data_IF_466822015216
#
_entry.id   IF_466822015216
#
_cell.length_a   1.000
_cell.length_b   1.000
_cell.length_c   1.000
_cell.angle_alpha   90.00
_cell.angle_beta   90.00
_cell.angle_gamma   90.00
#
_symmetry.space_group_name_H-M   'P 1'
#
loop_
_entity.id
_entity.type
_entity.pdbx_description
1 polymer ?
#
# COMPACT_ATOMS: atom_id res chain seq x y z
N UNK A 1 34.91 4.28 -12.61
CA UNK A 1 33.40 3.73 -13.46
C UNK A 1 32.49 3.50 -12.89
N UNK A 2 31.51 4.53 -13.41
CA UNK A 2 30.36 4.93 -12.31
C UNK A 2 29.41 3.63 -12.48
N UNK A 3 29.17 2.95 -11.52
CA UNK A 3 28.21 2.15 -11.15
C UNK A 3 26.74 2.45 -11.94
N UNK A 4 25.75 2.40 -12.53
CA UNK A 4 24.67 2.47 -13.15
C UNK A 4 24.40 2.63 -11.77
N UNK A 5 23.50 3.30 -11.25
CA UNK A 5 23.17 3.90 -10.15
C UNK A 5 21.67 2.87 -10.32
N UNK A 6 21.18 2.27 -9.76
CA UNK A 6 19.92 1.19 -9.83
C UNK A 6 18.94 2.18 -9.37
N UNK A 7 17.99 2.64 -10.00
CA UNK A 7 16.94 2.95 -9.60
C UNK A 7 16.29 2.24 -8.40
N UNK A 8 15.94 2.91 -7.23
CA UNK A 8 14.99 2.03 -5.85
C UNK A 8 13.76 1.55 -6.88
N UNK A 9 13.60 0.56 -6.01
CA UNK A 9 12.37 -0.18 -6.33
C UNK A 9 11.43 -0.52 -5.57
N UNK A 10 9.97 -0.02 -5.85
CA UNK A 10 8.48 -0.23 -4.97
C UNK A 10 8.01 -1.43 -5.02
N UNK A 11 7.74 -1.98 -3.75
CA UNK A 11 6.28 -2.75 -3.99
C UNK A 11 4.89 -2.52 -3.84
N UNK A 12 4.01 -2.77 -4.36
CA UNK A 12 2.99 -2.46 -3.85
C UNK A 12 1.66 -3.79 -4.30
N UNK A 13 1.63 -4.00 -3.35
CA UNK A 13 0.31 -5.04 -2.86
C UNK A 13 -0.81 -4.51 -3.19
N UNK A 14 -1.68 -5.29 -3.81
CA UNK A 14 -3.26 -4.52 -3.75
C UNK A 14 -4.41 -6.32 -3.63
N UNK A 15 -5.20 -5.56 -2.54
CA UNK A 15 -6.16 -6.78 -2.40
C UNK A 15 -7.07 -6.73 -3.81
N UNK A 16 -7.19 -7.54 -4.45
CA UNK A 16 -8.36 -8.43 -5.27
C UNK A 16 -9.54 -8.09 -5.14
N UNK A 17 -10.38 -8.36 -3.67
CA UNK A 17 -11.46 -7.71 -3.08
C UNK A 17 -12.03 -6.38 -3.73
N UNK A 18 -12.73 -5.89 -4.45
CA UNK A 18 -12.54 -4.68 -4.36
C UNK A 18 -11.73 -3.94 -5.56
N UNK A 19 -11.46 -5.08 -6.46
CA UNK A 19 -10.41 -4.33 -7.50
C UNK A 19 -10.92 -3.30 -8.43
N UNK A 20 -11.76 -2.74 -8.42
CA UNK A 20 -11.98 -1.61 -9.22
C UNK A 20 -11.42 -0.67 -8.83
N UNK A 21 -11.79 -0.60 -7.16
CA UNK A 21 -11.17 0.71 -6.42
C UNK A 21 -9.83 0.66 -6.16
N UNK A 22 -8.95 -0.54 -5.34
CA UNK A 22 -7.50 -0.71 -5.23
C UNK A 22 -6.86 -0.48 -6.33
N UNK A 23 -6.87 -0.94 -7.38
CA UNK A 23 -6.21 -0.67 -8.99
C UNK A 23 -6.02 1.26 -8.82
N UNK A 24 -7.34 1.97 -8.04
CA UNK A 24 -7.05 3.21 -8.34
C UNK A 24 -6.29 4.04 -7.52
N UNK A 25 -5.96 2.70 -6.70
CA UNK A 25 -4.46 3.20 -5.33
C UNK A 25 -3.36 3.29 -6.40
N UNK A 26 -3.00 2.54 -6.86
CA UNK A 26 -1.74 2.12 -7.92
C UNK A 26 -1.71 2.97 -8.97
N UNK A 27 -2.78 3.60 -9.50
CA UNK A 27 -2.66 4.61 -10.55
C UNK A 27 -2.68 5.84 -10.36
N UNK A 28 -2.40 6.24 -8.42
CA UNK A 28 -2.45 7.28 -7.60
C UNK A 28 -0.84 7.24 -7.57
N UNK A 29 -0.82 6.13 -7.49
CA UNK A 29 0.99 5.78 -6.71
C UNK A 29 1.81 5.85 -7.76
N UNK A 30 1.28 5.17 -9.03
CA UNK A 30 2.22 5.08 -10.56
C UNK A 30 2.43 6.97 -10.64
N UNK A 31 1.82 7.85 -10.49
CA UNK A 31 1.65 9.36 -10.44
C UNK A 31 2.88 10.01 -10.36
N UNK A 32 3.40 8.94 -9.08
CA UNK A 32 4.94 10.08 -8.33
C UNK A 32 6.01 9.02 -8.75
N UNK A 33 5.81 7.99 -8.64
CA UNK A 33 6.74 7.00 -8.78
C UNK A 33 6.67 6.13 -10.04
N UNK A 34 7.70 6.31 -11.35
CA UNK A 34 7.30 5.54 -12.81
C UNK A 34 6.80 3.98 -12.14
N UNK A 35 5.85 3.44 -13.17
CA UNK A 35 5.35 2.54 -12.98
C UNK A 35 6.97 1.24 -13.16
N UNK A 36 7.58 1.88 -14.18
CA UNK A 36 9.08 0.87 -14.57
C UNK A 36 9.58 0.58 -13.28
N UNK A 37 9.59 1.37 -11.70
CA UNK A 37 10.07 1.03 -10.70
C UNK A 37 9.13 0.36 -9.41
N UNK A 38 7.91 -0.25 -9.97
CA UNK A 38 6.95 -0.57 -9.55
C UNK A 38 6.51 -1.78 -9.68
N UNK A 39 6.86 -3.27 -8.87
CA UNK A 39 6.51 -4.16 -8.37
C UNK A 39 5.32 -4.55 -8.27
N UNK A 40 4.26 -4.99 -8.72
CA UNK A 40 2.89 -4.72 -8.57
C UNK A 40 2.10 -6.46 -7.64
N UNK A 41 1.98 -6.77 -6.48
CA UNK A 41 1.74 -8.04 -6.15
C UNK A 41 -0.49 -8.20 -5.56
N UNK A 42 -0.83 -9.38 -6.36
CA UNK A 42 -2.09 -9.39 -5.77
C UNK A 42 -2.58 -9.95 -4.68
N UNK A 43 -3.32 -9.57 -3.79
CA UNK A 43 -3.77 -10.62 -2.38
C UNK A 43 -4.86 -10.54 -2.55
N UNK A 44 -5.77 -12.35 -2.15
CA UNK A 44 -7.03 -12.02 -2.13
C UNK A 44 -8.00 -10.54 -1.21
N UNK A 45 -7.56 -10.35 -0.08
CA UNK A 45 -8.01 -9.78 0.82
C UNK A 45 -7.30 -8.79 1.50
N UNK A 46 -7.46 -7.85 2.48
CA UNK A 46 -6.21 -7.54 2.99
C UNK A 46 -5.85 -8.09 4.36
N UNK A 47 -6.40 -9.08 5.05
CA UNK A 47 -5.34 -10.21 5.83
C UNK A 47 -4.12 -10.48 5.86
N UNK A 48 -4.03 -10.98 3.96
CA UNK A 48 -3.09 -11.48 3.21
C UNK A 48 -1.74 -10.42 3.14
N UNK A 49 -2.32 -8.87 3.38
CA UNK A 49 -1.01 -8.07 2.50
C UNK A 49 -0.16 -8.21 3.98
N UNK A 50 -0.09 -8.25 5.25
CA UNK A 50 0.84 -8.26 6.46
C UNK A 50 2.11 -9.13 6.28
N UNK A 51 1.42 -10.48 6.05
CA UNK A 51 2.26 -11.21 5.65
C UNK A 51 3.69 -10.89 4.18
N UNK A 52 2.80 -11.07 3.20
CA UNK A 52 3.78 -10.09 2.23
C UNK A 52 4.41 -8.95 2.77
N UNK A 53 3.89 -8.51 3.08
CA UNK A 53 4.56 -7.21 3.07
C UNK A 53 5.99 -7.12 4.39
N UNK A 54 5.62 -8.09 4.85
CA UNK A 54 6.94 -8.28 5.84
C UNK A 54 8.23 -9.43 5.00
N UNK A 55 7.78 -9.94 3.84
CA UNK A 55 8.57 -11.00 3.00
C UNK A 55 9.13 -10.34 2.04
N UNK A 56 8.51 -9.34 1.50
CA UNK A 56 9.08 -8.00 0.27
C UNK A 56 9.59 -7.20 0.76
N UNK A 57 9.78 -6.85 2.25
CA UNK A 57 10.48 -5.97 2.58
C UNK A 57 11.46 -6.52 3.25
N UNK A 58 11.74 -7.77 3.53
CA UNK A 58 12.70 -8.13 4.04
C UNK A 58 13.87 -8.59 3.25
N UNK A 59 13.13 -9.05 1.74
CA UNK A 59 14.19 -9.44 0.57
C UNK A 59 15.29 -8.69 0.25
N UNK A 60 15.06 -7.37 0.55
CA UNK A 60 16.38 -6.62 0.69
C UNK A 60 16.11 -5.70 -1.22
N UNK A 61 15.05 -6.18 -1.93
CA UNK A 61 14.79 -5.81 -2.99
C UNK A 61 13.71 -4.35 -2.98
N UNK A 62 13.28 -4.06 -2.09
CA UNK A 62 12.59 -2.85 -2.22
C UNK A 62 12.87 -1.37 -0.79
N UNK A 63 12.42 -0.29 -1.43
CA UNK A 63 12.80 0.75 -0.79
C UNK A 63 11.94 1.06 0.22
N UNK A 64 10.46 0.74 -0.21
CA UNK A 64 9.17 0.68 0.60
C UNK A 64 8.40 0.07 -0.11
N UNK A 65 7.57 -0.93 0.42
CA UNK A 65 5.77 -1.50 0.51
C UNK A 65 4.92 -0.71 0.76
N UNK A 66 4.21 -0.26 -0.33
CA UNK A 66 2.93 0.42 -0.11
C UNK A 66 1.62 -1.05 -0.54
N UNK A 67 0.29 -0.97 0.77
CA UNK A 67 -0.09 -1.64 0.25
C UNK A 67 -1.67 -1.46 0.47
N UNK A 68 -2.56 -1.50 -0.21
CA UNK A 68 -4.16 -1.61 -0.79
C UNK A 68 -5.28 -2.09 -0.60
N UNK A 69 -6.06 -1.97 0.30
CA UNK A 69 -7.42 -2.59 0.30
C UNK A 69 -8.57 -1.69 0.51
N UNK A 70 -10.20 -1.99 0.26
CA UNK A 70 -10.71 -1.30 0.79
C UNK A 70 -11.07 -2.64 1.89
N UNK A 71 -11.80 -1.95 3.50
CA UNK A 71 -12.49 -2.77 4.47
C UNK A 71 -13.64 -2.11 4.47
N UNK A 72 -14.57 -3.38 4.12
CA UNK A 72 -15.47 -3.01 4.58
C UNK A 72 -16.52 -3.93 5.34
N UNK A 73 -17.83 -3.85 5.86
CA UNK A 73 -18.30 -4.88 6.71
C UNK A 73 -18.61 -6.19 5.78
N UNK A 74 -18.27 -7.42 6.11
CA UNK A 74 -18.51 -8.78 5.31
C UNK A 74 -19.79 -9.10 6.23
N UNK A 75 -19.90 -10.39 5.97
CA UNK A 75 -21.14 -11.10 6.49
C UNK A 75 -20.56 -11.85 8.03
N UNK A 76 -19.78 -11.97 8.17
CA UNK A 76 -19.07 -12.16 9.40
C UNK A 76 -18.32 -11.67 10.51
N UNK A 77 -17.26 -10.96 9.88
CA UNK A 77 -16.46 -9.52 10.37
C UNK A 77 -16.71 -8.58 10.49
N UNK A 78 -16.61 -7.50 11.59
CA UNK A 78 -16.89 -6.36 11.22
C UNK A 78 -15.63 -5.64 10.65
N UNK A 79 -15.75 -4.23 10.40
CA UNK A 79 -14.90 -3.85 8.96
C UNK A 79 -13.66 -3.30 10.12
N UNK A 80 -14.00 -2.95 11.19
CA UNK A 80 -13.36 -2.47 12.21
C UNK A 80 -11.94 -3.56 12.79
N UNK A 81 -12.69 -4.36 13.05
CA UNK A 81 -11.68 -5.73 13.75
C UNK A 81 -10.91 -5.78 12.82
N UNK A 82 -11.16 -6.31 11.25
CA UNK A 82 -10.17 -6.22 9.96
C UNK A 82 -9.57 -5.05 9.80
N UNK A 83 -9.78 -4.04 9.87
CA UNK A 83 -9.17 -2.68 9.66
C UNK A 83 -8.02 -2.71 10.44
N UNK A 84 -7.95 -2.93 11.89
CA UNK A 84 -7.18 -2.94 12.81
C UNK A 84 -6.14 -3.89 12.88
N UNK A 85 -6.48 -4.93 12.55
CA UNK A 85 -5.46 -6.34 12.18
C UNK A 85 -4.41 -5.81 11.50
N UNK A 86 -5.26 -5.24 10.33
CA UNK A 86 -3.99 -5.37 8.57
C UNK A 86 -3.32 -4.17 9.18
N UNK A 87 -3.42 -3.21 9.76
CA UNK A 87 -3.11 -2.03 9.96
C UNK A 87 -1.91 -2.27 10.75
N UNK A 88 -2.47 -2.75 11.97
CA UNK A 88 -0.96 -3.15 13.07
C UNK A 88 -0.27 -4.55 12.54
N UNK A 89 -1.08 -5.32 11.68
CA UNK A 89 0.20 -5.91 10.89
C UNK A 89 1.22 -5.08 10.06
N UNK A 90 0.69 -4.58 9.32
CA UNK A 90 1.28 -3.88 8.10
C UNK A 90 3.11 -2.94 9.32
N UNK A 91 2.13 -2.10 10.29
CA UNK A 91 3.17 -1.18 11.25
C UNK A 91 4.35 -2.57 11.63
N UNK A 92 3.67 -3.43 12.04
CA UNK A 92 4.46 -4.44 12.43
C UNK A 92 5.77 -4.86 11.33
N UNK A 93 5.34 -5.37 10.29
CA UNK A 93 6.32 -5.43 9.04
C UNK A 93 7.18 -4.59 9.27
N UNK A 94 6.85 -3.32 9.16
CA UNK A 94 7.78 -1.70 8.74
C UNK A 94 8.57 -1.80 9.92
N UNK A 95 8.05 -2.02 11.15
CA UNK A 95 9.07 -2.30 12.53
C UNK A 95 10.50 -3.48 12.47
N UNK A 96 9.70 -4.43 12.06
CA UNK A 96 10.98 -5.59 12.32
C UNK A 96 11.45 -5.67 11.32
N UNK A 97 11.29 -5.65 9.85
CA UNK A 97 12.27 -5.37 8.60
C UNK A 97 13.16 -4.09 8.29
N UNK A 98 12.90 -2.85 9.63
CA UNK A 98 13.67 -1.91 9.04
C UNK A 98 13.46 -0.99 7.73
N UNK A 99 12.35 -1.83 6.54
CA UNK A 99 12.01 -1.00 5.54
C UNK A 99 10.32 -0.36 6.12
N UNK A 100 9.92 0.72 5.19
CA UNK A 100 8.91 1.25 5.50
C UNK A 100 8.05 1.01 4.50
N UNK A 101 6.56 0.62 5.27
CA UNK A 101 5.45 -0.27 5.16
C UNK A 101 4.64 0.91 4.79
N UNK A 102 3.59 1.65 3.87
CA UNK A 102 2.99 2.14 3.83
C UNK A 102 1.43 1.71 3.84
N UNK A 103 0.34 2.36 4.40
CA UNK A 103 -1.02 1.54 4.28
C UNK A 103 -1.93 2.24 3.44
N UNK A 104 -2.59 2.04 2.74
CA UNK A 104 -3.60 2.55 1.74
C UNK A 104 -4.53 1.13 2.37
N UNK A 105 -5.16 1.13 3.25
CA UNK A 105 -5.72 0.19 3.94
C UNK A 105 -7.02 0.54 4.53
N UNK A 106 -8.06 1.50 3.67
CA UNK A 106 -8.76 2.40 4.17
C UNK A 106 -10.25 1.81 4.15
N UNK A 107 -11.46 2.02 5.69
CA UNK A 107 -12.00 1.66 5.87
C UNK A 107 -13.26 2.41 6.67
N UNK A 108 -14.12 2.52 5.47
CA UNK A 108 -15.23 3.82 5.45
C UNK A 108 -16.55 3.05 6.64
N UNK A 109 -16.86 4.30 7.32
CA UNK A 109 -18.00 3.99 8.16
C UNK A 109 -19.29 3.35 7.34
N UNK A 110 -19.30 4.09 6.21
CA UNK A 110 -20.71 2.69 5.71
C UNK A 110 -20.21 3.09 4.30
N UNK A 111 -20.60 2.18 3.36
CA UNK A 111 -20.23 1.52 2.06
C UNK A 111 -21.21 0.65 1.50
N UNK A 112 -21.87 1.16 0.61
CA UNK A 112 -22.33 0.58 -0.49
C UNK A 112 -22.16 0.49 -1.57
N UNK A 113 -22.24 -0.52 -2.08
CA UNK A 113 -21.80 -0.72 -3.68
C UNK A 113 -22.68 -0.28 -4.52
N UNK A 114 -23.14 1.79 -4.60
CA UNK A 114 -24.05 2.48 -5.44
C UNK A 114 -22.88 2.91 -6.40
N UNK A 115 -23.22 2.97 -7.68
CA UNK A 115 -22.55 4.07 -9.01
C UNK A 115 -21.82 5.09 -7.79
N UNK A 116 -23.05 5.97 -6.75
CA UNK A 116 -22.31 7.12 -6.53
C UNK A 116 -21.08 6.87 -5.18
N UNK A 117 -21.12 6.04 -4.56
CA UNK A 117 -19.87 5.36 -3.86
C UNK A 117 -19.33 4.85 -4.33
N UNK A 118 -19.09 4.24 -5.35
CA UNK A 118 -17.69 4.03 -6.14
C UNK A 118 -16.60 4.86 -6.67
N UNK A 119 -17.51 5.90 -6.92
CA UNK A 119 -17.04 6.86 -7.76
C UNK A 119 -16.23 7.94 -6.79
N UNK A 120 -16.80 8.27 -5.56
CA UNK A 120 -16.20 8.74 -4.62
C UNK A 120 -14.93 8.09 -4.03
N UNK A 121 -15.33 6.32 -3.90
CA UNK A 121 -13.87 6.24 -2.98
C UNK A 121 -13.10 5.94 -4.17
N UNK A 122 -13.41 5.49 -5.72
CA UNK A 122 -12.15 5.43 -6.51
C UNK A 122 -11.43 6.98 -6.39
N UNK A 123 -11.88 7.83 -6.48
CA UNK A 123 -11.06 9.06 -6.73
C UNK A 123 -10.67 9.30 -6.04
N UNK A 124 -11.07 8.85 -4.43
CA UNK A 124 -10.07 8.89 -3.07
C UNK A 124 -9.09 7.94 -3.26
N UNK A 125 -9.45 6.60 -3.43
CA UNK A 125 -7.45 5.83 -3.70
C UNK A 125 -7.24 6.38 -4.15
N UNK A 126 -7.01 7.35 -5.88
CA UNK A 126 -5.86 7.64 -6.42
C UNK A 126 -5.60 8.85 -5.87
N UNK A 127 -6.01 9.68 -4.82
CA UNK A 127 -5.30 10.58 -4.28
C UNK A 127 -4.21 10.20 -3.05
N UNK A 128 -5.03 9.09 -2.32
CA UNK A 128 -4.22 8.39 -1.28
C UNK A 128 -3.37 7.29 -1.75
N UNK A 129 -3.02 7.00 -3.03
CA UNK A 129 -2.54 6.41 -3.43
C UNK A 129 -1.25 7.13 -4.14
N UNK A 130 -1.49 8.41 -4.53
CA UNK A 130 -0.21 9.44 -4.51
C UNK A 130 0.36 10.10 -3.26
N UNK A 131 -0.40 10.30 -1.89
CA UNK A 131 -0.14 10.38 -0.63
C UNK A 131 0.73 9.15 -0.34
N UNK A 132 0.83 8.10 -0.54
CA UNK A 132 1.04 6.74 -0.17
C UNK A 132 3.01 7.04 -0.93
N UNK A 133 2.50 7.09 -2.38
CA UNK A 133 3.60 6.95 -3.15
C UNK A 133 4.73 8.54 -2.43
N UNK A 134 4.10 9.61 -1.85
CA UNK A 134 5.09 10.85 -1.47
C UNK A 134 5.58 10.58 -0.35
N UNK A 135 4.92 9.96 0.52
CA UNK A 135 5.35 9.18 1.71
C UNK A 135 6.47 8.38 1.39
N UNK A 136 6.02 7.30 0.83
CA UNK A 136 7.54 6.69 0.58
C UNK A 136 8.36 7.62 0.14
N UNK A 137 8.62 8.13 -0.63
CA UNK A 137 10.00 9.07 -1.19
C UNK A 137 10.29 9.99 0.09
N UNK A 138 9.46 10.73 0.83
CA UNK A 138 10.15 10.90 1.48
C UNK A 138 10.54 10.62 2.75
N UNK A 139 9.93 9.31 3.57
CA UNK A 139 10.58 8.95 4.45
C UNK A 139 11.84 8.23 4.02
N UNK A 140 12.10 7.23 3.20
CA UNK A 140 13.35 6.94 2.48
C UNK A 140 14.19 7.51 2.22
N UNK A 141 14.06 9.31 1.28
CA UNK A 141 14.71 10.32 1.76
C UNK A 141 15.01 11.05 3.05
N UNK A 142 14.42 11.05 4.14
CA UNK A 142 14.85 11.37 5.30
C UNK A 142 15.66 10.66 5.94
N UNK A 143 15.65 9.02 5.80
CA UNK A 143 16.49 7.69 6.54
C UNK A 143 17.80 8.15 6.31
N UNK A 144 17.65 8.14 4.46
CA UNK A 144 18.66 8.40 4.08
C UNK A 144 20.07 9.19 4.74
N UNK A 145 19.05 10.67 5.03
CA UNK A 145 20.07 11.54 5.97
C UNK A 145 20.74 11.13 7.03
N UNK A 146 20.02 10.30 7.28
CA UNK A 146 20.61 9.77 8.72
C UNK A 146 22.02 8.86 9.24
N UNK A 147 22.03 8.33 7.65
CA UNK A 147 22.89 7.23 7.47
C UNK A 147 24.09 7.86 6.96
N UNK A 148 24.28 9.13 6.40
CA UNK A 148 25.27 10.07 6.26
C UNK A 148 26.43 10.59 7.29
#
# INVERSE_FOLDING_TARGET
MNKAQTLPRYAFIKASWHASITSRALEGFTQRIPAAQVDVFDVPGAFEMPLLARDLAASGRYAAVAAAALVVDGGIYRHEFVAQAVVDGLMRAGLETGVPVLSVSLTPHQFHETEHHMAIFSEHFVQKGREAAEAALMITKTRASLAA
#
